data_IF_995577764366
#
_entry.id   IF_995577764366
#
_cell.length_a   1.000
_cell.length_b   1.000
_cell.length_c   1.000
_cell.angle_alpha   90.00
_cell.angle_beta   90.00
_cell.angle_gamma   90.00
#
_symmetry.space_group_name_H-M   'P 1'
#
loop_
_entity.id
_entity.type
_entity.pdbx_description
1 polymer ?
#
# COMPACT_ATOMS: atom_id res chain seq x y z
N UNK A 1 14.74 51.53 -2.64
CA UNK A 1 15.60 52.05 -3.87
C UNK A 1 14.88 52.58 -5.07
N UNK A 2 13.99 52.08 -5.73
CA UNK A 2 13.23 52.62 -6.81
C UNK A 2 12.80 53.89 -6.35
N UNK A 3 12.17 54.42 -5.34
CA UNK A 3 11.74 55.58 -5.40
C UNK A 3 12.83 56.33 -4.84
N UNK A 4 13.64 56.17 -4.96
CA UNK A 4 14.59 57.34 -4.50
C UNK A 4 15.39 57.55 -5.64
N UNK A 5 15.37 57.01 -6.91
CA UNK A 5 15.91 57.18 -8.36
C UNK A 5 14.62 57.91 -8.81
N UNK A 6 13.22 57.60 -8.86
CA UNK A 6 12.34 58.54 -9.08
C UNK A 6 12.51 59.83 -8.78
N UNK A 7 12.50 60.43 -7.39
CA UNK A 7 12.72 61.34 -6.77
C UNK A 7 13.86 61.90 -6.94
N UNK A 8 15.09 61.68 -7.07
CA UNK A 8 16.41 62.62 -7.52
C UNK A 8 16.25 62.90 -8.82
N UNK A 9 15.63 62.03 -10.22
CA UNK A 9 15.77 62.57 -11.80
C UNK A 9 14.43 63.53 -11.62
N UNK A 10 13.59 63.15 -10.86
CA UNK A 10 12.45 64.47 -11.07
C UNK A 10 13.02 65.75 -9.98
N UNK A 11 13.59 65.49 -9.06
CA UNK A 11 14.13 66.29 -8.24
C UNK A 11 15.03 67.38 -9.30
N UNK A 12 15.90 66.45 -9.90
CA UNK A 12 17.16 67.29 -10.88
C UNK A 12 16.72 67.60 -11.81
N UNK A 13 15.66 67.33 -12.67
CA UNK A 13 15.14 67.60 -13.45
C UNK A 13 14.46 69.12 -13.45
N UNK A 14 13.46 69.20 -12.59
CA UNK A 14 13.11 70.45 -11.76
C UNK A 14 13.99 71.73 -11.39
N UNK A 15 15.16 70.88 -10.63
CA UNK A 15 15.90 72.23 -10.44
C UNK A 15 16.56 72.48 -11.89
N UNK A 16 17.07 72.02 -12.51
CA UNK A 16 17.80 72.34 -14.08
C UNK A 16 16.65 73.08 -14.82
N UNK A 17 15.41 72.78 -14.93
CA UNK A 17 14.43 73.70 -15.25
C UNK A 17 14.09 75.30 -15.05
N UNK A 18 14.26 75.13 -13.32
CA UNK A 18 14.13 76.31 -12.30
C UNK A 18 15.55 77.41 -12.83
N UNK A 19 16.44 76.67 -13.54
CA UNK A 19 18.11 77.21 -14.06
C UNK A 19 17.70 77.68 -15.23
N UNK A 20 16.03 77.59 -15.90
CA UNK A 20 16.36 77.94 -17.28
C UNK A 20 16.64 76.90 -18.37
N UNK A 21 17.75 75.86 -18.05
CA UNK A 21 18.83 75.01 -19.19
C UNK A 21 17.33 73.72 -19.49
N UNK A 22 17.20 73.71 -19.65
CA UNK A 22 16.17 72.78 -19.83
C UNK A 22 14.27 73.12 -20.02
N UNK A 23 13.67 72.76 -20.74
CA UNK A 23 12.41 72.62 -21.00
C UNK A 23 11.66 72.08 -20.39
N UNK A 24 10.28 72.12 -20.18
CA UNK A 24 8.86 71.58 -19.43
C UNK A 24 8.95 70.19 -19.90
N UNK A 25 9.31 70.09 -20.99
CA UNK A 25 9.14 68.53 -21.74
C UNK A 25 9.90 67.95 -20.89
N UNK A 26 10.97 68.21 -20.91
CA UNK A 26 12.30 67.37 -20.36
C UNK A 26 12.03 66.81 -18.79
N UNK A 27 11.13 67.25 -17.96
CA UNK A 27 10.76 66.57 -16.85
C UNK A 27 10.16 65.51 -17.30
N UNK A 28 8.99 65.81 -17.93
CA UNK A 28 7.96 64.68 -18.31
C UNK A 28 8.56 63.50 -19.09
N UNK A 29 9.19 63.86 -20.08
CA UNK A 29 10.92 62.76 -20.64
C UNK A 29 11.38 61.67 -19.91
N UNK A 30 12.52 62.76 -18.65
CA UNK A 30 12.82 61.99 -17.70
C UNK A 30 12.46 61.27 -16.84
N UNK A 31 10.77 61.41 -16.50
CA UNK A 31 10.12 60.84 -15.39
C UNK A 31 9.69 59.52 -16.47
N UNK A 32 8.70 59.79 -17.23
CA UNK A 32 8.63 58.84 -18.07
C UNK A 32 9.61 57.58 -18.29
N UNK A 33 10.72 58.08 -18.83
CA UNK A 33 11.92 56.67 -18.96
C UNK A 33 12.21 56.27 -17.56
N UNK A 34 12.51 56.74 -16.57
CA UNK A 34 12.94 56.12 -14.99
C UNK A 34 11.56 55.29 -14.96
N UNK A 35 10.23 55.90 -14.90
CA UNK A 35 8.80 54.80 -14.67
C UNK A 35 9.21 53.35 -15.75
N UNK A 36 9.66 53.76 -17.14
CA UNK A 36 9.70 52.55 -17.79
C UNK A 36 10.79 51.47 -17.72
N UNK A 37 11.94 52.29 -17.40
CA UNK A 37 13.01 51.58 -16.58
C UNK A 37 13.03 50.80 -15.63
N UNK A 38 12.04 51.15 -14.68
CA UNK A 38 11.61 50.69 -13.35
C UNK A 38 11.07 49.46 -13.89
N UNK A 39 9.70 49.34 -14.58
CA UNK A 39 9.04 49.01 -15.04
C UNK A 39 9.68 47.09 -15.85
N UNK A 40 10.69 47.84 -16.53
CA UNK A 40 11.48 46.73 -17.45
C UNK A 40 11.93 45.88 -16.03
N UNK A 41 12.76 46.64 -15.01
CA UNK A 41 13.61 46.23 -14.36
C UNK A 41 12.38 45.28 -13.45
N UNK A 42 11.54 45.18 -12.71
CA UNK A 42 10.32 44.71 -12.26
C UNK A 42 10.04 43.06 -13.14
N UNK A 43 9.77 43.45 -14.39
CA UNK A 43 9.45 42.41 -15.46
C UNK A 43 10.40 41.72 -15.67
N UNK A 44 11.58 42.09 -15.71
CA UNK A 44 12.54 40.91 -15.83
C UNK A 44 12.59 40.11 -14.05
N UNK A 45 13.02 40.71 -13.66
CA UNK A 45 12.83 40.14 -12.17
C UNK A 45 11.77 39.14 -11.56
N UNK A 46 10.38 39.16 -12.13
CA UNK A 46 9.54 38.70 -12.32
C UNK A 46 9.59 37.17 -12.98
N UNK A 47 10.32 37.51 -14.40
CA UNK A 47 10.53 36.51 -15.54
C UNK A 47 11.77 35.74 -14.93
N UNK A 48 12.92 36.36 -14.48
CA UNK A 48 13.55 35.23 -13.44
C UNK A 48 13.33 34.36 -12.93
N UNK A 49 12.38 34.84 -11.53
CA UNK A 49 11.60 34.37 -10.19
C UNK A 49 10.93 33.41 -11.00
N UNK A 50 9.73 33.26 -12.17
CA UNK A 50 9.12 32.49 -12.60
C UNK A 50 10.33 31.55 -13.33
N UNK A 51 10.81 31.47 -14.26
CA UNK A 51 12.26 30.52 -14.56
C UNK A 51 12.62 29.39 -13.30
N UNK A 52 12.86 29.87 -12.58
CA UNK A 52 13.47 29.24 -11.16
C UNK A 52 12.61 28.39 -10.64
N UNK A 53 11.32 28.92 -10.46
CA UNK A 53 10.35 28.49 -10.22
C UNK A 53 9.98 27.03 -10.61
N UNK A 54 10.01 27.39 -12.28
CA UNK A 54 10.04 26.43 -13.40
C UNK A 54 10.96 25.49 -13.14
N UNK A 55 12.26 25.79 -13.19
CA UNK A 55 13.57 24.50 -12.71
C UNK A 55 12.93 23.81 -11.76
N UNK A 56 12.28 24.59 -10.39
CA UNK A 56 12.37 23.43 -9.18
C UNK A 56 11.27 22.82 -9.59
N UNK A 57 10.40 22.98 -10.29
CA UNK A 57 8.80 21.68 -10.55
C UNK A 57 9.47 20.91 -11.64
N UNK A 58 10.50 21.49 -12.58
CA UNK A 58 10.91 20.15 -13.21
C UNK A 58 11.85 19.81 -11.96
N UNK A 59 13.04 19.91 -11.75
CA UNK A 59 13.73 19.05 -10.80
C UNK A 59 13.04 18.14 -10.16
N UNK A 60 12.15 18.50 -9.62
CA UNK A 60 11.20 17.76 -8.14
C UNK A 60 10.68 16.54 -9.16
N UNK A 61 9.94 16.89 -10.27
CA UNK A 61 9.75 16.18 -11.23
C UNK A 61 10.20 14.95 -11.69
N UNK A 62 11.37 15.40 -12.18
CA UNK A 62 12.39 14.18 -12.64
C UNK A 62 13.10 13.74 -11.31
N UNK A 63 13.27 14.16 -10.35
CA UNK A 63 13.79 13.29 -9.23
C UNK A 63 12.76 12.29 -8.50
N UNK A 64 11.44 12.60 -8.95
CA UNK A 64 10.04 11.68 -8.73
C UNK A 64 10.51 10.52 -10.06
N UNK A 65 10.77 11.36 -10.91
CA UNK A 65 10.47 10.16 -11.91
C UNK A 65 11.99 9.07 -11.77
N UNK A 66 12.73 9.68 -12.07
CA UNK A 66 13.93 9.01 -12.51
C UNK A 66 14.66 8.56 -11.33
N UNK A 67 14.14 8.21 -10.04
CA UNK A 67 14.26 7.57 -8.91
C UNK A 67 14.55 6.29 -9.48
N UNK A 68 16.02 6.03 -8.76
CA UNK A 68 15.90 4.41 -9.03
C UNK A 68 15.27 3.29 -8.13
N UNK A 69 15.07 2.32 -8.87
CA UNK A 69 14.02 1.31 -8.10
C UNK A 69 15.17 0.78 -6.57
N UNK A 70 13.99 0.51 -5.89
CA UNK A 70 15.18 0.20 -4.63
C UNK A 70 15.67 -0.92 -4.58
N UNK A 71 14.51 -2.38 -5.47
CA UNK A 71 14.63 -3.15 -5.21
C UNK A 71 14.49 -3.76 -7.09
N UNK A 72 15.84 -4.58 -7.17
CA UNK A 72 15.60 -4.62 -8.84
C UNK A 72 15.50 -6.32 -8.70
N UNK A 73 15.07 -7.22 -9.71
CA UNK A 73 15.61 -7.90 -9.96
C UNK A 73 17.38 -8.76 -10.52
N UNK A 74 17.49 -9.76 -10.02
CA UNK A 74 19.10 -9.60 -9.97
C UNK A 74 19.84 -10.37 -11.28
N UNK A 75 20.87 -10.07 -11.61
CA UNK A 75 20.70 -10.46 -13.41
C UNK A 75 20.92 -12.47 -13.55
N UNK A 76 20.11 -12.34 -14.46
CA UNK A 76 19.70 -13.95 -14.31
C UNK A 76 18.93 -14.10 -13.61
N UNK A 77 17.65 -13.42 -13.14
CA UNK A 77 16.61 -14.16 -12.56
C UNK A 77 15.93 -15.30 -13.37
N UNK A 78 15.42 -16.27 -12.55
CA UNK A 78 14.61 -17.21 -13.40
C UNK A 78 13.33 -17.14 -12.82
N UNK A 79 11.94 -17.67 -13.51
CA UNK A 79 10.45 -17.48 -13.23
C UNK A 79 10.54 -18.35 -11.89
N UNK A 80 9.76 -18.39 -11.12
CA UNK A 80 9.54 -18.82 -10.03
C UNK A 80 8.40 -19.91 -10.70
N UNK A 81 8.34 -21.44 -10.76
CA UNK A 81 7.18 -21.70 -10.85
C UNK A 81 6.93 -22.82 -9.12
N UNK A 82 5.43 -22.44 -8.59
CA UNK A 82 5.60 -23.34 -7.09
C UNK A 82 4.42 -24.33 -7.56
N UNK A 83 4.86 -25.28 -6.70
CA UNK A 83 4.56 -26.45 -6.67
C UNK A 83 3.53 -27.55 -5.68
N UNK A 84 4.02 -26.64 -4.74
CA UNK A 84 3.60 -27.35 -3.52
C UNK A 84 3.09 -26.38 -2.51
N UNK A 85 3.68 -25.20 -2.74
CA UNK A 85 3.86 -24.07 -1.96
C UNK A 85 4.30 -23.93 -0.53
N UNK A 86 5.32 -24.86 -0.31
CA UNK A 86 6.21 -24.91 1.53
C UNK A 86 6.65 -23.22 1.17
N UNK A 87 6.84 -22.45 2.56
CA UNK A 87 7.75 -21.49 2.36
C UNK A 87 8.41 -21.45 3.77
N UNK A 88 10.21 -20.97 3.49
CA UNK A 88 10.99 -20.85 4.78
C UNK A 88 11.63 -20.04 4.78
N UNK A 89 11.67 -19.25 6.26
CA UNK A 89 12.38 -18.34 6.21
C UNK A 89 13.99 -18.88 7.38
N UNK A 90 14.43 -18.29 6.47
CA UNK A 90 15.96 -18.93 7.13
C UNK A 90 17.19 -18.43 7.69
N UNK A 91 16.87 -17.81 8.77
CA UNK A 91 17.88 -17.35 9.69
C UNK A 91 17.67 -15.75 9.57
N UNK A 92 16.87 -15.37 8.96
CA UNK A 92 16.28 -13.70 8.58
C UNK A 92 16.41 -12.35 9.36
N UNK A 93 17.27 -11.59 9.05
CA UNK A 93 17.38 -10.27 9.73
C UNK A 93 17.33 -9.13 8.50
N UNK A 94 16.18 -8.39 8.96
CA UNK A 94 15.55 -7.04 8.43
C UNK A 94 15.52 -5.97 9.13
N UNK A 95 15.89 -4.41 8.66
CA UNK A 95 15.50 -3.25 9.19
C UNK A 95 15.25 -2.24 8.24
N UNK A 96 14.12 -1.16 8.65
CA UNK A 96 13.76 -0.61 7.67
C UNK A 96 15.09 0.85 7.28
N UNK A 97 15.72 0.96 8.08
CA UNK A 97 16.73 1.77 7.79
C UNK A 97 18.05 1.64 7.24
N UNK A 98 18.59 2.42 6.16
CA UNK A 98 19.91 2.28 5.47
C UNK A 98 21.44 2.24 6.51
N UNK A 99 21.36 2.18 7.90
CA UNK A 99 22.23 2.34 8.67
C UNK A 99 22.10 0.61 9.16
N UNK A 100 23.26 -0.32 9.10
CA UNK A 100 23.34 -1.39 9.80
C UNK A 100 23.04 -1.26 11.23
N UNK A 101 21.98 -1.54 11.55
CA UNK A 101 21.66 -1.70 12.88
C UNK A 101 22.21 -2.91 13.52
N UNK A 102 22.65 -3.27 14.62
CA UNK A 102 23.38 -4.74 15.21
C UNK A 102 22.28 -5.33 14.95
N UNK A 103 22.23 -6.62 14.45
CA UNK A 103 21.17 -7.81 14.16
C UNK A 103 20.29 -8.15 15.35
N UNK A 104 21.09 -7.69 16.48
CA UNK A 104 19.69 -7.81 17.68
C UNK A 104 18.69 -6.53 17.55
N UNK A 105 18.87 -5.43 17.22
CA UNK A 105 18.01 -4.00 17.58
C UNK A 105 17.05 -3.84 16.12
N UNK A 106 17.45 -4.83 14.71
CA UNK A 106 16.25 -4.73 13.73
C UNK A 106 15.44 -5.26 14.02
N UNK A 107 13.89 -4.63 12.92
CA UNK A 107 12.37 -5.06 13.24
C UNK A 107 12.42 -6.83 13.13
N UNK A 108 13.28 -7.45 12.48
CA UNK A 108 13.72 -8.77 12.35
C UNK A 108 14.60 -9.17 12.81
N UNK A 109 14.85 -10.17 13.76
CA UNK A 109 16.19 -10.06 14.25
C UNK A 109 16.42 -11.85 14.18
N UNK A 110 17.33 -12.27 12.90
CA UNK A 110 17.14 -13.62 13.40
C UNK A 110 16.45 -15.08 13.06
N UNK A 111 14.85 -14.15 12.50
CA UNK A 111 14.07 -15.27 12.37
C UNK A 111 14.23 -16.43 11.88
N UNK A 112 13.94 -17.77 12.46
CA UNK A 112 13.61 -19.06 11.96
C UNK A 112 11.79 -19.12 11.67
N UNK A 113 11.34 -19.50 10.35
CA UNK A 113 10.31 -20.13 10.36
C UNK A 113 9.79 -21.13 9.16
N UNK A 114 9.15 -21.95 9.31
CA UNK A 114 9.07 -23.24 8.44
C UNK A 114 7.51 -23.39 7.96
N UNK A 115 6.63 -22.99 6.93
CA UNK A 115 5.29 -23.47 7.01
C UNK A 115 5.58 -24.62 5.68
N UNK A 116 4.59 -25.53 5.91
CA UNK A 116 4.71 -26.86 5.13
C UNK A 116 3.54 -26.43 3.84
N UNK A 117 3.90 -27.00 3.29
CA UNK A 117 2.66 -27.24 1.57
C UNK A 117 1.31 -27.09 2.37
N UNK A 118 0.53 -26.56 1.99
CA UNK A 118 -0.83 -26.68 2.28
C UNK A 118 -1.61 -26.09 4.09
N UNK A 119 0.09 -25.91 4.55
CA UNK A 119 -0.50 -25.30 6.52
C UNK A 119 -1.17 -24.12 6.44
N UNK A 120 -2.19 -24.18 6.78
CA UNK A 120 -2.28 -22.59 7.40
C UNK A 120 -2.21 -21.96 8.86
N UNK A 121 -1.11 -20.99 8.67
CA UNK A 121 -0.59 -20.56 10.05
C UNK A 121 -0.97 -19.65 9.93
N UNK A 122 -1.09 -18.93 11.64
CA UNK A 122 -1.89 -17.52 12.34
C UNK A 122 -0.73 -16.72 12.98
N UNK A 123 -0.32 -15.54 12.14
CA UNK A 123 0.72 -14.76 12.85
C UNK A 123 -0.05 -13.53 14.21
N UNK A 124 0.29 -13.64 15.04
CA UNK A 124 0.15 -13.24 16.10
C UNK A 124 1.02 -12.46 17.04
N UNK A 125 0.43 -11.04 17.66
CA UNK A 125 1.83 -10.36 18.22
C UNK A 125 0.96 -8.82 18.62
N UNK A 126 1.82 -8.71 19.16
CA UNK A 126 1.09 -6.95 19.27
C UNK A 126 1.70 -5.92 18.55
N UNK A 127 1.09 -4.61 18.63
CA UNK A 127 1.50 -3.54 16.91
C UNK A 127 2.78 -3.45 17.25
N UNK A 128 3.30 -3.15 16.01
CA UNK A 128 4.79 -3.27 16.17
C UNK A 128 5.86 -4.57 16.04
N UNK A 129 5.29 -5.68 16.02
CA UNK A 129 5.92 -7.04 16.54
C UNK A 129 6.81 -7.58 15.10
N UNK A 130 6.44 -6.86 14.13
CA UNK A 130 7.02 -7.37 12.93
C UNK A 130 6.21 -8.63 11.50
N UNK A 131 5.17 -8.35 12.09
CA UNK A 131 4.32 -9.06 11.62
C UNK A 131 3.56 -8.92 9.97
N UNK A 132 3.24 -7.49 9.58
CA UNK A 132 3.21 -6.97 8.41
C UNK A 132 4.02 -6.57 7.81
N UNK A 133 6.24 -6.58 8.44
CA UNK A 133 6.88 -6.75 7.66
C UNK A 133 7.50 -8.50 7.22
N UNK A 134 7.41 -9.33 8.57
CA UNK A 134 7.15 -10.59 7.31
C UNK A 134 6.52 -11.06 6.22
N UNK A 135 5.52 -10.32 6.36
CA UNK A 135 4.73 -10.44 4.75
C UNK A 135 5.50 -9.61 3.30
N UNK A 136 5.60 -8.25 4.17
CA UNK A 136 6.15 -7.61 2.96
C UNK A 136 7.47 -7.89 2.25
N UNK A 137 8.27 -8.68 3.04
CA UNK A 137 10.06 -9.52 2.86
C UNK A 137 9.41 -10.85 1.79
N UNK A 138 8.75 -11.66 2.22
CA UNK A 138 7.75 -12.94 1.65
C UNK A 138 7.39 -11.98 -0.47
N UNK A 139 6.52 -11.16 -0.06
CA UNK A 139 6.28 -10.44 -1.45
C UNK A 139 7.63 -9.93 -2.18
N UNK A 140 8.78 -9.90 -1.14
CA UNK A 140 10.21 -9.18 -1.85
C UNK A 140 9.47 -7.51 -1.65
N UNK A 141 9.08 -6.78 -1.33
CA UNK A 141 8.91 -5.51 -1.10
C UNK A 141 10.72 -4.93 -0.41
N UNK A 142 10.91 -5.74 0.19
CA UNK A 142 12.43 -5.31 0.99
C UNK A 142 12.86 -6.20 0.51
N UNK A 143 14.65 -6.16 0.45
CA UNK A 143 15.70 -7.20 0.55
C UNK A 143 16.15 -7.33 1.84
N UNK A 144 16.50 -8.83 2.23
CA UNK A 144 17.10 -9.09 3.68
C UNK A 144 18.43 -8.23 3.68
N UNK A 145 18.60 -8.04 4.79
CA UNK A 145 19.92 -7.74 6.00
C UNK A 145 21.01 -9.03 5.41
N UNK A 146 20.39 -10.37 6.10
CA UNK A 146 20.84 -11.41 6.53
C UNK A 146 20.06 -12.19 6.30
N UNK A 147 20.36 -13.66 5.93
CA UNK A 147 19.64 -15.05 5.67
C UNK A 147 18.81 -14.58 4.39
N UNK A 148 17.82 -15.83 4.51
CA UNK A 148 16.85 -15.56 3.25
C UNK A 148 15.55 -16.32 2.79
N UNK A 149 14.52 -16.14 2.60
CA UNK A 149 13.53 -16.62 2.33
C UNK A 149 13.44 -17.18 0.92
N UNK A 150 12.81 -19.08 1.43
CA UNK A 150 13.03 -20.18 0.16
C UNK A 150 11.10 -20.53 0.40
N UNK A 151 10.95 -20.62 -1.51
CA UNK A 151 9.48 -20.88 -1.25
C UNK A 151 9.73 -22.65 -2.76
N UNK A 152 9.29 -23.41 -2.03
CA UNK A 152 9.63 -24.78 -2.18
C UNK A 152 10.96 -25.34 -2.51
N UNK A 153 11.90 -24.87 -1.17
CA UNK A 153 13.61 -24.46 -1.79
C UNK A 153 14.18 -23.60 -2.66
N UNK A 154 13.27 -23.08 -3.16
CA UNK A 154 14.04 -21.56 -3.87
C UNK A 154 14.13 -20.45 -3.27
N UNK A 155 15.20 -19.81 -3.37
CA UNK A 155 15.49 -18.33 -3.03
C UNK A 155 14.80 -17.68 -3.57
N UNK A 156 13.57 -16.54 -2.99
CA UNK A 156 12.92 -15.28 -3.96
C UNK A 156 13.66 -14.37 -4.11
N UNK A 157 15.14 -14.03 -3.84
CA UNK A 157 15.78 -13.30 -3.94
C UNK A 157 16.50 -13.52 -5.76
N UNK A 158 16.60 -14.82 -5.79
CA UNK A 158 17.21 -15.04 -7.20
C UNK A 158 15.98 -15.65 -8.19
N UNK A 159 14.58 -15.08 -8.44
CA UNK A 159 13.37 -15.30 -9.25
C UNK A 159 12.69 -13.68 -9.41
N UNK A 160 12.46 -13.48 -10.60
CA UNK A 160 11.52 -12.42 -10.54
C UNK A 160 10.54 -11.78 -10.32
N UNK A 161 10.38 -11.17 -9.88
CA UNK A 161 9.50 -10.44 -8.73
C UNK A 161 8.15 -10.71 -9.59
N UNK A 162 8.13 -10.77 -10.73
CA UNK A 162 6.62 -10.72 -11.40
C UNK A 162 6.52 -12.22 -11.13
N UNK A 163 6.91 -13.00 -11.36
CA UNK A 163 6.88 -14.46 -11.25
C UNK A 163 6.60 -15.53 -9.48
N UNK A 164 6.95 -14.44 -8.41
CA UNK A 164 6.98 -14.47 -7.51
C UNK A 164 5.69 -13.78 -7.08
N UNK A 165 5.53 -13.01 -7.35
CA UNK A 165 4.21 -12.35 -7.33
C UNK A 165 3.13 -13.01 -7.80
N UNK A 166 3.17 -13.52 -8.95
CA UNK A 166 2.13 -13.96 -9.61
C UNK A 166 1.71 -15.08 -8.53
N UNK A 167 2.57 -16.08 -7.85
CA UNK A 167 2.23 -17.02 -7.20
C UNK A 167 1.77 -16.83 -5.55
N UNK A 168 1.43 -15.75 -5.19
CA UNK A 168 1.17 -15.40 -3.89
C UNK A 168 -0.08 -14.38 -4.09
N UNK A 169 -1.26 -14.76 -3.31
CA UNK A 169 -2.69 -14.10 -3.94
C UNK A 169 -2.65 -13.43 -2.49
N UNK A 170 -3.23 -11.97 -1.77
CA UNK A 170 -2.78 -10.88 -0.79
C UNK A 170 -4.43 -11.10 -0.94
N UNK A 171 -5.33 -10.92 0.46
CA UNK A 171 -6.05 -9.77 0.78
C UNK A 171 -5.63 -9.20 2.17
N UNK A 172 -5.55 -7.78 1.58
CA UNK A 172 -5.32 -6.46 2.55
C UNK A 172 -6.46 -6.00 2.92
N UNK A 173 -6.11 -6.00 3.96
CA UNK A 173 -7.00 -4.18 5.44
C UNK A 173 -7.79 -3.80 4.53
N UNK A 174 -7.17 -2.71 3.61
CA UNK A 174 -7.89 -2.00 2.99
C UNK A 174 -8.27 -2.42 1.62
N UNK A 175 -9.51 -2.46 1.72
CA UNK A 175 -10.37 -2.93 0.30
C UNK A 175 -10.34 -1.86 -0.68
N UNK A 176 -9.50 -1.21 -1.67
CA UNK A 176 -9.37 -0.11 -2.68
C UNK A 176 -10.01 -0.21 -3.67
N UNK A 177 -10.59 -0.22 -4.15
CA UNK A 177 -11.01 -0.61 -5.77
C UNK A 177 -10.41 0.53 -6.57
N UNK A 178 -10.26 0.26 -8.01
CA UNK A 178 -9.62 0.99 -9.29
C UNK A 178 -11.05 1.43 -9.29
N UNK A 179 -10.68 3.10 -9.52
CA UNK A 179 -11.85 3.64 -10.28
C UNK A 179 -12.65 3.27 -12.06
N UNK A 180 -12.89 2.24 -11.83
CA UNK A 180 -13.09 1.14 -13.23
C UNK A 180 -14.22 0.47 -12.96
N UNK A 181 -14.60 -0.56 -14.12
CA UNK A 181 -15.50 -1.20 -13.98
C UNK A 181 -15.43 -2.30 -12.77
N UNK A 182 -16.47 -2.57 -12.18
CA UNK A 182 -16.34 -4.02 -11.30
C UNK A 182 -15.71 -5.34 -12.42
N UNK A 183 -15.77 -5.34 -13.49
CA UNK A 183 -15.64 -6.65 -13.98
C UNK A 183 -13.87 -6.38 -14.24
N UNK A 184 -13.29 -4.90 -14.49
CA UNK A 184 -12.00 -4.80 -14.61
C UNK A 184 -11.30 -4.68 -13.39
N UNK A 185 -11.98 -4.67 -12.04
CA UNK A 185 -11.89 -4.66 -10.50
C UNK A 185 -11.23 -6.19 -10.55
N UNK A 186 -11.85 -7.22 -10.50
CA UNK A 186 -12.05 -8.97 -10.64
C UNK A 186 -11.19 -8.92 -11.33
N UNK A 187 -10.70 -8.49 -12.89
CA UNK A 187 -10.26 -9.23 -13.67
C UNK A 187 -8.22 -9.15 -13.03
N UNK A 188 -8.02 -7.71 -12.67
CA UNK A 188 -7.01 -7.22 -12.80
C UNK A 188 -6.07 -8.07 -12.13
N UNK A 189 -6.24 -9.07 -11.01
CA UNK A 189 -5.59 -9.82 -10.86
C UNK A 189 -5.19 -11.18 -11.69
N UNK A 190 -6.06 -11.21 -13.28
CA UNK A 190 -5.32 -12.37 -13.84
C UNK A 190 -6.04 -11.24 -15.32
N UNK A 191 -5.06 -10.67 -16.18
CA UNK A 191 -5.65 -10.02 -17.06
C UNK A 191 -6.07 -10.83 -18.28
N UNK A 192 -5.47 -12.01 -17.88
CA UNK A 192 -6.18 -12.72 -19.71
C UNK A 192 -7.05 -13.36 -18.99
N UNK A 193 -8.06 -13.52 -17.66
CA UNK A 193 -9.10 -13.96 -17.60
C UNK A 193 -10.43 -14.05 -18.67
N UNK A 194 -11.20 -14.85 -19.08
CA UNK A 194 -12.66 -14.50 -19.51
C UNK A 194 -13.59 -14.28 -18.55
N UNK A 195 -14.80 -13.52 -19.32
CA UNK A 195 -15.84 -13.25 -18.95
C UNK A 195 -16.41 -14.38 -17.85
N UNK A 196 -16.90 -15.43 -18.20
CA UNK A 196 -16.96 -16.57 -17.40
C UNK A 196 -16.60 -16.81 -16.28
N UNK A 197 -14.94 -16.68 -16.23
CA UNK A 197 -13.97 -16.42 -15.12
C UNK A 197 -14.27 -15.64 -14.19
N UNK A 198 -14.43 -14.85 -14.41
CA UNK A 198 -15.07 -13.23 -13.74
C UNK A 198 -16.12 -13.58 -12.87
N UNK A 199 -17.08 -13.90 -13.83
CA UNK A 199 -18.45 -14.55 -13.28
C UNK A 199 -18.35 -15.25 -11.92
N UNK A 200 -17.64 -16.64 -12.42
CA UNK A 200 -17.25 -17.54 -11.30
C UNK A 200 -16.58 -17.22 -10.16
N UNK A 201 -15.89 -16.49 -10.21
CA UNK A 201 -15.33 -15.28 -8.84
C UNK A 201 -16.17 -14.85 -8.67
N UNK A 202 -16.99 -13.57 -9.25
CA UNK A 202 -17.55 -12.83 -8.38
C UNK A 202 -18.69 -13.79 -7.80
N UNK A 203 -19.39 -14.94 -8.29
CA UNK A 203 -20.26 -15.75 -7.55
C UNK A 203 -19.68 -16.79 -6.22
N UNK A 204 -18.28 -17.22 -6.23
CA UNK A 204 -17.65 -17.91 -5.66
C UNK A 204 -16.90 -16.86 -4.34
N UNK A 205 -17.07 -15.82 -4.60
CA UNK A 205 -17.32 -14.38 -3.64
C UNK A 205 -18.62 -14.09 -3.30
N UNK A 206 -19.13 -14.95 -3.14
CA UNK A 206 -20.77 -14.19 -2.99
C UNK A 206 -21.05 -13.33 -3.81
N UNK A 207 -20.64 -11.97 -4.50
CA UNK A 207 -20.96 -10.93 -4.74
C UNK A 207 -21.82 -10.64 -6.10
N UNK A 208 -22.25 -11.98 -6.49
CA UNK A 208 -23.07 -11.71 -7.72
C UNK A 208 -24.53 -11.33 -7.79
N UNK A 209 -25.14 -11.10 -6.51
CA UNK A 209 -26.27 -10.81 -6.08
C UNK A 209 -26.12 -9.16 -6.51
N UNK A 210 -25.34 -8.66 -5.21
CA UNK A 210 -25.43 -7.16 -5.18
C UNK A 210 -24.70 -6.57 -6.82
N UNK A 211 -23.93 -7.53 -7.40
CA UNK A 211 -23.63 -6.61 -8.12
C UNK A 211 -24.37 -6.52 -9.80
N UNK A 212 -25.48 -7.51 -9.79
CA UNK A 212 -26.46 -7.53 -10.70
C UNK A 212 -27.13 -6.18 -10.45
N UNK A 213 -27.16 -5.60 -9.04
CA UNK A 213 -28.47 -4.41 -9.12
C UNK A 213 -27.48 -3.48 -9.06
N UNK A 214 -26.08 -3.35 -9.30
CA UNK A 214 -25.41 -1.97 -9.49
C UNK A 214 -25.57 -1.57 -10.65
N UNK A 215 -26.07 -0.01 -10.65
CA UNK A 215 -26.42 1.05 -11.84
C UNK A 215 -25.35 2.05 -10.89
N UNK A 216 -24.42 2.85 -12.35
CA UNK A 216 -23.84 3.55 -12.04
C UNK A 216 -24.47 5.20 -12.58
N UNK A 217 -24.00 6.69 -12.59
CA UNK A 217 -24.90 7.67 -12.94
C UNK A 217 -24.63 7.71 -14.22
N UNK A 218 -24.12 6.94 -15.27
CA UNK A 218 -24.22 7.03 -16.23
C UNK A 218 -25.31 5.68 -17.54
N UNK A 219 -25.77 4.71 -16.77
CA UNK A 219 -26.57 3.77 -16.59
C UNK A 219 -26.00 2.45 -17.00
N UNK A 220 -24.38 2.13 -16.93
CA UNK A 220 -24.03 1.19 -16.88
C UNK A 220 -24.08 -0.14 -15.72
N UNK A 221 -24.74 -1.31 -15.92
CA UNK A 221 -24.82 -1.92 -14.94
C UNK A 221 -24.12 -3.27 -14.79
N UNK A 222 -24.60 -4.03 -13.41
CA UNK A 222 -23.60 -5.11 -13.03
C UNK A 222 -22.39 -5.12 -13.50
N UNK A 223 -21.58 -6.22 -13.95
CA UNK A 223 -20.27 -5.91 -14.24
C UNK A 223 -19.70 -4.90 -14.45
N UNK A 224 -20.21 -4.27 -15.50
CA UNK A 224 -20.14 -3.05 -16.37
C UNK A 224 -20.39 -1.65 -15.59
N UNK A 225 -20.83 -1.90 -13.95
CA UNK A 225 -20.95 -0.99 -13.47
C UNK A 225 -19.78 -0.13 -13.08
N UNK A 226 -19.17 1.14 -13.27
CA UNK A 226 -17.84 1.89 -12.71
C UNK A 226 -18.21 2.13 -11.17
N UNK A 227 -16.97 1.87 -10.60
CA UNK A 227 -16.93 2.03 -8.85
C UNK A 227 -16.49 2.74 -8.64
N UNK A 228 -16.13 3.50 -7.48
CA UNK A 228 -15.42 4.61 -7.15
C UNK A 228 -15.65 6.01 -6.64
N UNK A 229 -14.58 7.43 -6.21
CA UNK A 229 -15.41 8.45 -6.36
C UNK A 229 -15.94 9.16 -7.33
N UNK A 230 -16.05 8.54 -8.40
CA UNK A 230 -17.23 9.18 -9.75
C UNK A 230 -18.18 7.86 -10.12
N UNK A 231 -17.79 7.11 -9.37
CA UNK A 231 -19.16 5.69 -9.49
C UNK A 231 -20.25 5.24 -8.55
N UNK A 232 -20.58 4.08 -8.60
CA UNK A 232 -21.36 3.45 -7.31
C UNK A 232 -20.43 3.81 -6.27
N UNK A 233 -20.94 4.27 -4.85
CA UNK A 233 -20.39 4.19 -3.53
C UNK A 233 -20.82 2.68 -3.13
N UNK A 234 -19.76 1.50 -3.02
CA UNK A 234 -20.08 0.40 -2.12
C UNK A 234 -20.19 0.02 -1.22
N UNK A 235 -20.73 -0.49 -0.29
CA UNK A 235 -20.44 -0.44 1.03
C UNK A 235 -19.08 -1.41 1.30
N UNK A 236 -18.67 -1.37 2.98
CA UNK A 236 -17.59 -2.06 2.79
C UNK A 236 -17.40 -4.03 2.65
N UNK A 237 -18.27 -4.15 2.95
CA UNK A 237 -18.48 -5.48 2.97
C UNK A 237 -18.73 -6.14 1.47
N UNK A 238 -19.53 -5.11 0.42
CA UNK A 238 -19.24 -5.14 -0.82
C UNK A 238 -18.32 -5.30 -1.21
N UNK A 239 -17.20 -4.19 -1.00
CA UNK A 239 -15.68 -3.46 -1.70
C UNK A 239 -14.61 -5.05 -1.04
N UNK A 240 -14.92 -5.90 -0.30
CA UNK A 240 -14.44 -6.93 0.61
C UNK A 240 -13.99 -8.10 -0.50
N UNK A 241 -16.09 -8.20 -0.92
CA UNK A 241 -16.80 -9.61 -1.73
C UNK A 241 -15.84 -9.05 -3.51
N UNK A 242 -15.90 -8.04 -3.74
CA UNK A 242 -14.93 -7.77 -5.22
C UNK A 242 -13.33 -8.16 -4.79
N UNK A 243 -13.03 -7.91 -3.46
CA UNK A 243 -11.48 -8.22 -3.11
C UNK A 243 -11.11 -9.51 -3.34
N UNK A 244 -11.81 -10.29 -2.60
CA UNK A 244 -12.10 -11.66 -2.73
C UNK A 244 -12.55 -12.42 -3.75
N UNK A 245 -13.22 -11.78 -4.35
CA UNK A 245 -13.26 -12.36 -5.73
C UNK A 245 -12.27 -11.79 -7.03
N UNK A 246 -11.04 -11.14 -6.63
CA UNK A 246 -10.29 -11.07 -7.48
C UNK A 246 -9.07 -11.72 -7.04
N UNK A 247 -9.07 -12.21 -5.69
CA UNK A 247 -7.94 -13.13 -4.90
C UNK A 247 -7.98 -14.69 -5.92
N UNK A 248 -9.92 -14.94 -5.45
CA UNK A 248 -10.04 -16.50 -6.09
C UNK A 248 -9.90 -16.77 -7.38
N UNK A 249 -9.85 -15.39 -8.65
CA UNK A 249 -9.47 -15.34 -10.11
C UNK A 249 -8.21 -15.59 -10.52
N UNK A 250 -7.19 -15.00 -9.42
CA UNK A 250 -6.32 -14.97 -9.21
C UNK A 250 -5.27 -16.87 -9.13
N UNK A 251 -6.24 -17.74 -8.06
CA UNK A 251 -6.09 -18.92 -7.72
C UNK A 251 -4.59 -19.36 -7.53
N UNK A 252 -3.76 -18.09 -6.58
CA UNK A 252 -2.28 -18.39 -6.03
C UNK A 252 -2.45 -19.45 -5.03
N UNK A 253 -1.16 -20.43 -5.23
CA UNK A 253 -0.85 -21.69 -4.28
C UNK A 253 -0.65 -20.88 -3.06
N UNK A 254 0.16 -19.84 -2.53
CA UNK A 254 0.11 -19.36 -1.48
C UNK A 254 -0.60 -17.84 -1.24
N UNK A 255 -1.83 -18.12 -0.13
CA UNK A 255 -1.94 -17.15 0.46
C UNK A 255 -1.98 -16.19 1.54
N UNK A 256 -2.18 -15.04 1.36
CA UNK A 256 -2.14 -13.95 2.79
C UNK A 256 -3.01 -13.53 2.68
N UNK A 257 -3.81 -13.15 4.30
CA UNK A 257 -5.04 -12.44 4.81
C UNK A 257 -4.22 -11.67 6.00
N UNK A 258 -4.65 -10.36 4.90
CA UNK A 258 -4.16 -9.42 6.62
C UNK A 258 -5.32 -8.75 7.36
N UNK A 259 -5.94 -8.85 8.52
CA UNK A 259 -6.78 -8.62 8.96
C UNK A 259 -7.79 -8.26 8.10
N UNK A 260 -8.16 -9.27 7.29
CA UNK A 260 -9.47 -8.97 5.85
C UNK A 260 -11.02 -8.87 6.73
N UNK A 261 -10.98 -8.39 7.88
CA UNK A 261 -12.78 -8.69 8.14
C UNK A 261 -12.92 -7.38 9.20
N UNK A 262 -12.55 -6.42 9.17
CA UNK A 262 -12.83 -5.13 9.94
C UNK A 262 -14.52 -4.50 9.88
N UNK A 263 -15.05 -4.17 10.76
CA UNK A 263 -16.28 -3.61 11.01
C UNK A 263 -17.28 -4.44 9.37
N UNK A 264 -18.05 -5.46 10.04
CA UNK A 264 -18.81 -6.19 8.97
C UNK A 264 -20.23 -6.25 10.06
N UNK A 265 -21.26 -6.33 9.33
CA UNK A 265 -22.68 -6.53 9.76
C UNK A 265 -22.67 -8.00 10.16
N UNK A 266 -23.55 -8.69 11.12
CA UNK A 266 -23.37 -10.51 11.35
C UNK A 266 -23.60 -10.65 10.06
N UNK A 267 -24.33 -10.88 9.32
CA UNK A 267 -25.41 -11.50 7.90
C UNK A 267 -24.06 -11.80 6.79
N UNK A 268 -23.04 -10.57 6.62
CA UNK A 268 -21.95 -9.80 5.66
C UNK A 268 -21.12 -10.59 6.03
N UNK A 269 -20.86 -11.10 7.09
CA UNK A 269 -19.52 -11.47 8.06
C UNK A 269 -19.68 -13.19 7.73
N UNK A 270 -20.95 -13.78 8.16
CA UNK A 270 -20.87 -15.36 7.80
C UNK A 270 -20.82 -15.32 6.26
N UNK A 271 -21.14 -15.03 5.29
CA UNK A 271 -21.04 -15.08 3.94
C UNK A 271 -19.75 -14.89 3.65
N UNK A 272 -18.89 -13.92 4.12
CA UNK A 272 -17.07 -13.53 3.72
C UNK A 272 -16.38 -15.03 4.24
N UNK A 273 -16.76 -15.12 5.80
CA UNK A 273 -16.15 -16.71 6.33
C UNK A 273 -16.39 -18.05 5.54
N UNK A 274 -17.44 -17.84 4.75
CA UNK A 274 -17.83 -19.10 4.56
C UNK A 274 -16.81 -18.97 2.62
N UNK A 275 -16.96 -17.44 2.38
CA UNK A 275 -15.95 -17.50 1.22
C UNK A 275 -14.18 -17.70 1.54
N UNK A 276 -13.78 -16.91 3.00
CA UNK A 276 -12.42 -17.39 2.91
C UNK A 276 -12.09 -19.00 2.89
N UNK A 277 -13.13 -19.70 3.84
CA UNK A 277 -12.91 -21.50 4.09
C UNK A 277 -12.74 -21.78 2.30
N UNK A 278 -13.61 -21.57 1.41
CA UNK A 278 -13.85 -21.92 -0.04
C UNK A 278 -12.17 -21.67 -0.88
N UNK A 279 -11.62 -19.92 -0.29
CA UNK A 279 -10.10 -19.44 -0.90
C UNK A 279 -8.96 -20.45 -0.14
N UNK A 280 -9.36 -20.53 0.92
CA UNK A 280 -8.08 -21.29 1.98
C UNK A 280 -7.87 -22.61 1.64
N UNK A 281 -8.89 -23.86 0.94
CA UNK A 281 -9.04 -24.66 0.82
C UNK A 281 -7.39 -25.32 -0.15
N UNK A 282 -6.89 -25.90 -0.20
CA UNK A 282 -5.56 -26.76 -0.37
C UNK A 282 -4.52 -25.82 -0.58
N UNK A 283 -4.42 -24.68 -0.02
CA UNK A 283 -3.60 -23.95 -0.08
C UNK A 283 -2.87 -23.24 1.16
N UNK A 284 -1.99 -22.74 0.91
CA UNK A 284 -0.76 -22.44 1.58
C UNK A 284 -0.98 -20.99 2.63
N UNK A 285 -1.59 -20.79 3.39
CA UNK A 285 -1.98 -19.79 4.13
C UNK A 285 -1.15 -18.55 5.21
N UNK A 286 -1.13 -17.47 4.98
CA UNK A 286 -0.60 -16.67 6.33
C UNK A 286 -1.43 -15.72 6.77
N UNK A 287 -1.77 -15.97 7.25
CA UNK A 287 -2.68 -14.82 8.09
C UNK A 287 -2.35 -14.48 9.08
N UNK A 288 -2.40 -12.64 8.97
CA UNK A 288 -2.36 -12.11 10.34
C UNK A 288 -3.53 -11.83 11.18
N UNK A 289 -3.64 -12.39 12.05
CA UNK A 289 -4.99 -12.77 12.50
C UNK A 289 -5.16 -11.48 13.47
N UNK A 290 -5.93 -11.16 13.70
CA UNK A 290 -6.42 -10.07 15.05
C UNK A 290 -8.15 -10.34 14.96
N UNK A 291 -8.22 -11.47 14.52
CA UNK A 291 -9.71 -11.77 14.73
C UNK A 291 -9.71 -13.25 15.54
N UNK A 292 -10.53 -13.51 16.61
CA UNK A 292 -10.99 -14.38 16.96
C UNK A 292 -11.31 -16.23 15.77
N UNK A 293 -12.14 -15.65 14.86
CA UNK A 293 -12.55 -16.28 13.85
C UNK A 293 -11.64 -16.93 13.02
N UNK A 294 -10.79 -16.10 12.73
CA UNK A 294 -9.65 -16.10 11.91
C UNK A 294 -8.41 -17.22 12.87
N UNK A 295 -8.44 -17.44 14.11
CA UNK A 295 -7.45 -17.74 14.74
C UNK A 295 -7.99 -19.35 14.76
N UNK A 296 -9.10 -19.50 14.88
CA UNK A 296 -9.72 -20.78 15.00
C UNK A 296 -9.80 -21.76 13.90
N UNK A 297 -9.09 -21.11 12.66
CA UNK A 297 -9.39 -21.53 11.14
C UNK A 297 -7.75 -21.94 10.71
N UNK A 298 -6.77 -21.71 12.31
CA UNK A 298 -5.51 -21.96 11.44
C UNK A 298 -5.03 -23.05 11.91
N UNK A 299 -4.15 -24.44 11.48
CA UNK A 299 -3.29 -25.15 12.07
C UNK A 299 -2.36 -24.94 12.97
N UNK A 300 -1.81 -23.81 12.81
CA UNK A 300 -0.98 -23.59 13.84
C UNK A 300 -0.72 -21.85 13.73
N UNK A 301 -0.64 -21.51 15.05
CA UNK A 301 0.05 -20.26 15.47
C UNK A 301 1.22 -19.64 15.81
N UNK A 302 1.63 -18.19 15.51
CA UNK A 302 3.07 -17.91 15.63
C UNK A 302 2.81 -16.58 16.50
N UNK A 303 3.47 -16.62 17.55
CA UNK A 303 3.34 -15.36 18.49
C UNK A 303 4.77 -14.50 17.87
N UNK A 304 5.02 -13.19 17.67
CA UNK A 304 5.50 -12.73 17.66
C UNK A 304 5.87 -11.40 18.52
N UNK A 305 6.94 -11.35 19.40
CA UNK A 305 7.22 -9.90 19.67
C UNK A 305 8.48 -9.41 19.42
N UNK A 306 8.92 -7.95 19.27
CA UNK A 306 9.89 -7.67 19.07
C UNK A 306 10.51 -8.24 18.23
N UNK A 307 10.43 -8.42 16.85
CA UNK A 307 10.86 -8.91 15.38
C UNK A 307 11.42 -10.76 15.97
N UNK A 308 10.39 -11.58 16.78
CA UNK A 308 11.10 -12.38 17.18
C UNK A 308 9.89 -13.67 17.28
N UNK A 309 10.18 -14.99 16.93
CA UNK A 309 8.93 -15.48 17.45
C UNK A 309 9.50 -16.59 18.92
N UNK A 310 8.37 -16.00 19.65
CA UNK A 310 8.36 -16.16 21.01
C UNK A 310 7.58 -17.41 21.58
N UNK A 311 6.28 -17.81 20.14
CA UNK A 311 5.68 -18.64 21.56
C UNK A 311 5.02 -19.44 19.91
N UNK A 312 4.90 -20.56 19.65
CA UNK A 312 4.28 -21.48 18.37
C UNK A 312 3.84 -22.62 19.14
N UNK A 313 2.57 -22.94 18.64
CA UNK A 313 1.58 -24.01 19.00
C UNK A 313 -0.06 -24.06 18.20
N UNK A 314 -0.70 -24.47 18.80
CA UNK A 314 -2.43 -24.89 18.46
C UNK A 314 -2.82 -23.97 19.18
N UNK A 315 -3.47 -23.12 19.11
CA UNK A 315 -4.97 -22.08 19.82
C UNK A 315 -4.93 -22.77 21.22
N UNK A 316 -5.48 -24.29 21.48
CA UNK A 316 -5.19 -24.42 22.45
C UNK A 316 -3.96 -25.00 23.76
N UNK A 317 -3.18 -25.31 22.77
CA UNK A 317 -1.66 -25.75 23.33
C UNK A 317 -0.94 -23.68 24.47
N UNK A 318 -1.51 -23.07 23.63
CA UNK A 318 -1.06 -21.55 23.67
C UNK A 318 -1.94 -21.14 24.59
N UNK A 319 -3.17 -21.16 25.09
CA UNK A 319 -4.29 -20.68 25.90
C UNK A 319 -3.53 -21.84 27.03
N UNK A 320 -3.35 -23.27 27.08
CA UNK A 320 -2.84 -23.83 28.15
C UNK A 320 -1.61 -23.60 28.67
N UNK A 321 -0.65 -22.96 28.19
CA UNK A 321 0.38 -22.42 28.29
C UNK A 321 0.59 -21.05 29.45
N UNK A 322 -0.47 -20.22 29.19
CA UNK A 322 -0.65 -19.22 29.94
C UNK A 322 0.32 -17.79 29.60
N UNK A 323 0.89 -18.19 28.41
CA UNK A 323 2.05 -17.20 27.70
C UNK A 323 1.03 -15.71 27.10
N UNK A 324 2.08 -15.09 26.26
CA UNK A 324 1.60 -13.52 25.61
C UNK A 324 0.43 -14.07 24.37
N UNK A 325 0.28 -14.92 24.31
CA UNK A 325 -1.01 -15.32 23.49
C UNK A 325 -1.88 -15.18 24.37
N UNK A 326 -1.54 -16.10 25.33
CA UNK A 326 -2.94 -16.00 26.28
C UNK A 326 -3.32 -14.69 27.08
N UNK A 327 -2.73 -13.94 27.15
CA UNK A 327 -3.00 -12.87 27.37
C UNK A 327 -3.28 -11.79 26.10
N UNK A 328 -3.12 -11.98 25.06
CA UNK A 328 -3.44 -11.30 23.80
C UNK A 328 -5.14 -11.97 23.87
N UNK A 329 -5.21 -13.22 23.76
CA UNK A 329 -6.56 -13.71 23.70
C UNK A 329 -7.27 -13.53 24.77
N UNK A 330 -7.55 -13.48 25.83
CA UNK A 330 -7.67 -12.64 26.69
C UNK A 330 -8.48 -10.87 26.89
N UNK A 331 -7.88 -10.34 26.44
CA UNK A 331 -7.95 -9.04 26.45
C UNK A 331 -8.91 -9.21 25.31
N UNK A 332 -8.94 -9.90 24.14
CA UNK A 332 -9.77 -9.63 23.21
C UNK A 332 -11.16 -10.53 23.12
N UNK A 333 -10.99 -11.53 24.17
CA UNK A 333 -12.33 -12.36 24.11
C UNK A 333 -13.17 -11.74 26.06
N UNK A 334 -12.73 -11.24 26.85
CA UNK A 334 -12.81 -10.52 28.08
C UNK A 334 -13.98 -9.58 27.53
N UNK A 335 -14.28 -8.65 26.26
CA UNK A 335 -15.47 -7.72 25.71
C UNK A 335 -16.74 -9.03 25.41
N UNK A 336 -17.05 -10.12 25.31
CA UNK A 336 -17.71 -11.39 25.07
C UNK A 336 -17.78 -12.02 26.15
N UNK A 337 -17.09 -12.45 26.84
CA UNK A 337 -17.40 -13.04 28.19
C UNK A 337 -18.14 -12.75 29.47
N UNK A 338 -17.70 -11.17 29.90
CA UNK A 338 -18.26 -10.04 30.78
C UNK A 338 -20.17 -9.87 30.03
N UNK A 339 -20.54 -10.53 29.41
CA UNK A 339 -22.01 -9.96 29.15
C UNK A 339 -22.60 -11.10 29.10
N UNK A 340 -22.33 -12.48 29.25
CA UNK A 340 -22.79 -13.89 29.84
C UNK A 340 -23.13 -14.23 31.07
N UNK A 341 -22.98 -13.39 32.22
CA UNK A 341 -22.46 -13.42 33.02
C UNK A 341 -23.38 -12.18 34.22
N UNK A 342 -24.13 -11.76 33.96
CA UNK A 342 -24.86 -10.49 34.54
C UNK A 342 -26.65 -11.48 34.18
#
# INVERSE_FOLDING_TARGET
MNACIIFSVAGISIWLWHLDTVGAGAIALATGLVLRLQGMSQWIMWEVSTVFENIGVVMDGVETIARDRAIEDTPGATELAVVKGGVRYDSISFNYGKERVDVDEGVIAGLDLEIQPGEKIGIVGRSGAGKSTLVSLLLRFYDLEDGRILIDGRDIATVTQDSLRAQIAMVTQDTSLLHRSVFENIRYSKPGATEDQVIAAARAAKADDFIAELEDGQGRRGLEAHVGERGVKLSGGQRQRIAIARVLLKDAPILILDEATSALDSEVEAAIQESFQSLMAGKTVVAIAHRLSTIAAMDRLIVMDQGRIVEEGTHETLLWRGGLYADLWSRQSGGFLAKDAA
#
